data_IF_533210434338
#
_entry.id   IF_533210434338
#
_cell.length_a   1.000
_cell.length_b   1.000
_cell.length_c   1.000
_cell.angle_alpha   90.00
_cell.angle_beta   90.00
_cell.angle_gamma   90.00
#
_symmetry.space_group_name_H-M   'P 1'
#
loop_
_entity.id
_entity.type
_entity.pdbx_description
1 polymer ?
#
# COMPACT_ATOMS: atom_id res chain seq x y z
N UNK A 1 1.21 -1.93 18.32
CA UNK A 1 2.25 -1.81 17.26
C UNK A 1 3.45 -0.53 17.83
N UNK A 2 2.75 0.63 17.60
CA UNK A 2 3.69 1.64 17.84
C UNK A 2 4.44 1.91 18.90
N UNK A 3 4.17 1.65 20.23
CA UNK A 3 5.02 1.26 21.34
C UNK A 3 5.99 0.19 21.54
N UNK A 4 5.73 -0.32 20.59
CA UNK A 4 6.84 -1.60 20.64
C UNK A 4 8.26 -0.87 19.38
N UNK A 5 7.70 -0.38 18.58
CA UNK A 5 8.96 0.23 17.73
C UNK A 5 9.37 1.54 18.22
N UNK A 6 8.53 2.77 18.96
CA UNK A 6 9.22 3.67 19.73
C UNK A 6 10.26 2.86 20.96
N UNK A 7 10.13 1.91 21.45
CA UNK A 7 11.10 0.94 22.00
C UNK A 7 12.41 0.32 21.73
N UNK A 8 12.44 0.52 20.06
CA UNK A 8 13.52 -0.41 19.16
C UNK A 8 14.12 0.59 18.59
N UNK A 9 15.17 0.75 19.21
CA UNK A 9 16.25 1.84 18.95
C UNK A 9 16.98 1.71 17.41
N UNK A 10 17.05 0.10 16.70
CA UNK A 10 17.69 -0.03 15.51
C UNK A 10 16.79 0.04 14.10
N UNK A 11 15.67 1.21 14.30
CA UNK A 11 15.29 1.20 12.66
C UNK A 11 15.84 2.41 12.14
N UNK A 12 15.81 2.01 11.20
CA UNK A 12 15.82 3.01 9.13
C UNK A 12 14.64 3.64 8.50
N UNK A 13 14.82 4.78 8.11
CA UNK A 13 13.69 5.17 7.63
C UNK A 13 13.78 4.16 6.24
N UNK A 14 12.39 4.21 5.70
CA UNK A 14 12.02 3.62 4.79
C UNK A 14 11.13 4.22 3.53
N UNK A 15 11.54 3.89 2.41
CA UNK A 15 11.09 5.03 1.20
C UNK A 15 10.34 4.04 0.78
N UNK A 16 8.58 4.50 0.35
CA UNK A 16 7.40 4.05 -0.09
C UNK A 16 7.33 4.62 -1.31
N UNK A 17 7.29 4.71 -2.39
CA UNK A 17 7.11 4.77 -3.45
C UNK A 17 5.29 4.78 -3.67
N UNK A 18 4.52 5.88 -4.18
CA UNK A 18 3.14 5.84 -4.45
C UNK A 18 2.95 6.71 -6.01
N UNK A 19 2.31 5.51 -6.78
CA UNK A 19 2.03 5.56 -8.14
C UNK A 19 0.93 5.76 -8.13
N UNK A 20 0.31 7.03 -8.65
CA UNK A 20 -1.00 7.92 -8.65
C UNK A 20 -1.38 9.10 -8.75
N UNK A 21 -1.83 10.16 -8.65
CA UNK A 21 -2.26 11.52 -9.49
C UNK A 21 -1.65 12.37 -8.26
N UNK A 22 -0.85 12.21 -7.74
CA UNK A 22 0.11 13.18 -7.62
C UNK A 22 -0.18 13.44 -5.87
N UNK A 23 0.88 14.24 -5.14
CA UNK A 23 0.53 14.66 -3.85
C UNK A 23 1.04 15.84 -3.30
N UNK A 24 0.24 16.34 -2.33
CA UNK A 24 0.30 17.44 -1.46
C UNK A 24 1.30 17.57 -0.99
N UNK A 25 2.44 17.63 -1.01
CA UNK A 25 3.73 18.11 -0.33
C UNK A 25 3.85 18.83 0.59
N UNK A 26 3.24 19.66 0.39
CA UNK A 26 3.27 21.03 1.73
C UNK A 26 1.82 20.81 2.60
N UNK A 27 1.10 19.98 2.18
CA UNK A 27 0.04 19.46 3.32
C UNK A 27 0.64 19.60 5.02
N UNK A 28 -0.12 20.32 6.19
CA UNK A 28 0.54 20.36 7.29
C UNK A 28 1.09 19.38 7.84
N UNK A 29 -0.07 18.21 7.35
CA UNK A 29 0.20 16.97 8.32
C UNK A 29 1.35 16.13 7.42
N UNK A 30 2.03 16.12 6.06
CA UNK A 30 2.61 15.74 5.67
C UNK A 30 4.25 16.50 5.26
N UNK A 31 4.15 17.57 6.01
CA UNK A 31 5.74 18.04 6.08
C UNK A 31 6.89 17.25 6.37
N UNK A 32 8.05 17.02 5.59
CA UNK A 32 9.17 16.50 5.63
C UNK A 32 9.07 15.15 5.51
N UNK A 33 7.92 14.37 5.45
CA UNK A 33 7.46 13.47 5.24
C UNK A 33 7.24 12.37 3.75
N UNK A 34 6.76 13.70 2.31
CA UNK A 34 6.78 13.60 1.23
C UNK A 34 8.27 14.55 0.93
N UNK A 35 8.89 13.00 0.26
CA UNK A 35 10.23 13.80 -0.76
C UNK A 35 10.08 13.86 -2.16
N UNK A 36 11.23 14.65 -2.16
CA UNK A 36 10.94 14.62 -3.79
C UNK A 36 10.57 13.35 -4.81
N UNK A 37 9.67 13.50 -5.85
CA UNK A 37 9.18 12.63 -6.55
C UNK A 37 9.79 12.33 -8.09
N UNK A 38 8.82 11.81 -8.82
CA UNK A 38 9.07 11.54 -10.29
C UNK A 38 7.53 11.82 -10.97
N UNK A 39 7.35 12.70 -11.80
CA UNK A 39 6.22 12.62 -13.14
C UNK A 39 6.57 12.04 -14.51
N UNK A 40 6.75 11.00 -14.34
CA UNK A 40 6.85 9.68 -15.69
C UNK A 40 5.84 10.59 -16.68
N UNK A 41 5.28 11.58 -17.16
CA UNK A 41 4.42 11.66 -18.08
C UNK A 41 5.18 12.84 -18.65
N UNK A 42 5.13 13.96 -17.92
CA UNK A 42 5.91 15.47 -18.11
C UNK A 42 7.45 15.08 -18.02
N UNK A 43 7.81 14.17 -17.50
CA UNK A 43 9.34 13.79 -17.38
C UNK A 43 10.20 14.55 -16.01
N UNK A 44 9.27 15.42 -15.27
CA UNK A 44 9.87 15.94 -14.62
C UNK A 44 9.45 15.58 -13.31
N UNK A 45 10.28 16.73 -12.21
CA UNK A 45 9.63 16.55 -10.65
C UNK A 45 8.68 16.83 -10.03
N UNK A 46 7.55 17.50 -11.05
CA UNK A 46 6.63 18.17 -10.51
C UNK A 46 5.42 17.39 -10.33
N UNK A 47 5.14 16.67 -8.99
CA UNK A 47 4.35 15.71 -8.70
C UNK A 47 3.15 15.87 -7.62
N UNK A 48 3.01 17.26 -7.67
CA UNK A 48 1.37 18.59 -7.49
C UNK A 48 0.81 17.16 -7.92
N UNK A 49 -0.55 17.09 -6.85
CA UNK A 49 -1.57 16.25 -7.35
C UNK A 49 -3.10 17.08 -8.55
N UNK A 50 -2.70 16.44 -9.25
CA UNK A 50 -3.79 16.59 -10.45
C UNK A 50 -5.47 15.86 -9.89
N UNK A 51 -5.54 14.86 -9.06
CA UNK A 51 -6.63 14.34 -8.58
C UNK A 51 -6.47 14.66 -6.98
N UNK A 52 -7.23 13.83 -6.79
CA UNK A 52 -7.58 13.95 -4.98
C UNK A 52 -6.93 13.16 -4.70
N UNK A 53 -6.66 11.71 -4.97
CA UNK A 53 -6.59 10.39 -4.46
C UNK A 53 -5.35 10.25 -3.83
N UNK A 54 -4.06 10.72 -4.49
CA UNK A 54 -2.85 10.07 -3.90
C UNK A 54 -2.56 10.70 -2.66
N UNK A 55 -2.67 12.14 -2.31
CA UNK A 55 -2.60 12.47 -1.02
C UNK A 55 -3.22 11.80 0.06
N UNK A 56 -4.46 11.56 -0.56
CA UNK A 56 -5.08 10.68 0.68
C UNK A 56 -4.43 9.54 1.49
N UNK A 57 -3.74 8.77 0.35
CA UNK A 57 -3.03 7.63 -0.10
C UNK A 57 -1.81 7.90 1.10
N UNK A 58 -0.61 8.90 0.89
CA UNK A 58 0.06 9.62 1.51
C UNK A 58 -0.34 9.94 2.94
N UNK A 59 -1.47 10.23 3.51
CA UNK A 59 -1.95 10.64 4.72
C UNK A 59 -2.04 9.40 5.58
N UNK A 60 -2.69 8.19 5.19
CA UNK A 60 -3.13 6.73 5.43
C UNK A 60 -1.50 6.31 5.79
N UNK A 61 -0.80 6.42 4.64
CA UNK A 61 0.69 5.91 4.91
C UNK A 61 1.36 6.85 6.17
N UNK A 62 2.05 7.82 6.01
CA UNK A 62 2.54 8.27 7.01
C UNK A 62 2.56 9.95 7.48
N UNK A 63 1.39 10.45 7.67
CA UNK A 63 0.94 11.77 8.27
C UNK A 63 1.39 11.75 9.80
N UNK A 64 1.97 13.07 10.03
CA UNK A 64 2.84 13.31 11.50
C UNK A 64 2.15 12.98 12.52
N UNK A 65 2.39 11.74 13.12
CA UNK A 65 1.94 11.52 14.60
C UNK A 65 2.21 12.41 15.64
N UNK A 66 1.51 12.81 16.95
CA UNK A 66 1.84 13.55 17.47
C UNK A 66 2.26 14.81 17.23
N UNK A 67 1.86 15.43 15.78
CA UNK A 67 2.22 16.83 15.64
C UNK A 67 0.77 17.84 16.45
N UNK A 68 -0.18 17.24 16.79
CA UNK A 68 -1.56 17.57 17.42
C UNK A 68 -2.25 18.41 16.19
N UNK A 69 -2.70 17.69 15.21
CA UNK A 69 -3.40 17.93 14.21
C UNK A 69 -3.64 17.19 13.71
N UNK A 70 -5.37 16.99 12.73
CA UNK A 70 -5.10 16.02 11.93
C UNK A 70 -5.50 14.56 12.03
N UNK A 71 -4.28 13.35 11.67
CA UNK A 71 -4.63 12.28 11.54
C UNK A 71 -3.13 11.70 11.91
N UNK A 72 -2.68 10.74 12.30
CA UNK A 72 -1.60 9.42 12.59
C UNK A 72 -1.54 8.48 10.95
N UNK A 73 -0.84 8.73 10.22
CA UNK A 73 -0.69 7.42 9.28
C UNK A 73 -0.22 6.75 10.18
N UNK A 74 0.03 5.37 9.45
CA UNK A 74 0.08 3.92 10.08
C UNK A 74 1.94 4.03 10.40
N UNK A 75 2.63 4.57 9.69
CA UNK A 75 4.17 4.43 10.17
C UNK A 75 4.71 5.87 10.14
N UNK A 76 5.86 5.92 11.19
CA UNK A 76 6.66 6.54 11.34
C UNK A 76 7.78 6.75 10.21
N UNK A 77 8.66 7.48 10.68
CA UNK A 77 10.07 7.88 9.86
C UNK A 77 9.97 6.41 8.53
N UNK A 78 8.90 7.04 7.70
CA UNK A 78 8.30 6.98 6.67
C UNK A 78 8.96 8.12 5.67
N UNK A 79 9.43 7.97 3.86
CA UNK A 79 9.44 8.60 3.19
C UNK A 79 8.43 8.46 2.08
N UNK A 80 7.59 9.21 2.15
CA UNK A 80 6.36 8.99 0.85
C UNK A 80 7.47 10.02 -0.57
N UNK A 81 7.28 8.86 -1.56
CA UNK A 81 7.44 9.47 -2.97
C UNK A 81 6.81 9.12 -3.77
N UNK A 82 5.94 10.21 -4.40
CA UNK A 82 5.27 10.39 -5.40
C UNK A 82 5.70 10.08 -6.60
N UNK A 83 5.09 8.83 -7.04
CA UNK A 83 5.69 8.69 -8.65
C UNK A 83 4.04 9.28 -9.33
N UNK A 84 4.17 10.30 -9.86
CA UNK A 84 2.90 10.95 -10.81
C UNK A 84 2.68 10.63 -11.78
N UNK A 85 1.46 9.54 -12.44
CA UNK A 85 1.25 9.23 -13.16
C UNK A 85 0.12 10.12 -14.02
N UNK A 86 -1.40 10.08 -14.03
CA UNK A 86 -2.14 10.72 -13.93
C UNK A 86 -3.52 10.08 -12.87
N UNK A 87 -4.66 11.35 -12.80
CA UNK A 87 -5.92 11.06 -12.55
C UNK A 87 -6.63 10.11 -13.45
N UNK A 88 -6.23 9.60 -14.68
CA UNK A 88 -7.08 8.76 -15.40
C UNK A 88 -5.42 7.96 -16.16
N UNK A 89 -4.96 6.89 -15.32
CA UNK A 89 -3.68 6.36 -15.47
C UNK A 89 -3.89 5.44 -16.66
N UNK A 90 -2.81 6.12 -17.86
CA UNK A 90 -2.79 4.79 -18.89
C UNK A 90 -1.92 3.41 -18.14
N UNK A 91 -2.13 2.76 -19.35
CA UNK A 91 -0.96 1.30 -19.12
C UNK A 91 0.29 1.64 -19.51
N UNK A 92 0.57 2.60 -20.65
CA UNK A 92 2.03 2.92 -20.73
C UNK A 92 2.58 3.80 -19.48
N UNK A 93 2.06 4.80 -19.01
CA UNK A 93 2.28 5.37 -17.97
C UNK A 93 2.86 4.90 -16.51
N UNK A 94 1.48 3.91 -16.48
CA UNK A 94 1.78 2.86 -15.10
C UNK A 94 3.71 1.92 -15.38
N UNK A 95 3.43 1.92 -16.64
CA UNK A 95 4.58 0.74 -17.15
C UNK A 95 5.64 1.71 -16.64
N UNK A 96 5.51 3.22 -17.33
CA UNK A 96 7.17 3.92 -17.34
C UNK A 96 7.27 4.15 -15.62
N UNK A 97 6.01 4.37 -14.74
CA UNK A 97 6.42 4.33 -13.40
C UNK A 97 6.99 3.25 -12.82
N UNK A 98 6.86 2.00 -13.07
CA UNK A 98 7.60 0.92 -13.11
C UNK A 98 9.37 0.80 -13.25
N UNK A 99 9.11 1.03 -14.37
CA UNK A 99 10.49 1.12 -14.98
C UNK A 99 11.43 2.74 -14.43
N UNK A 100 10.61 3.29 -13.86
CA UNK A 100 11.28 4.52 -13.19
C UNK A 100 12.14 3.84 -11.81
N UNK A 101 11.15 3.43 -11.01
CA UNK A 101 11.66 2.71 -9.66
C UNK A 101 12.38 1.97 -9.56
N UNK A 102 12.30 0.84 -10.77
CA UNK A 102 13.46 -0.23 -10.79
C UNK A 102 14.78 0.08 -11.45
N UNK A 103 14.79 1.17 -12.17
CA UNK A 103 15.93 2.05 -12.69
C UNK A 103 16.61 2.51 -12.27
N UNK A 104 16.15 3.42 -11.03
CA UNK A 104 16.93 4.90 -10.62
C UNK A 104 16.41 4.76 -9.49
N UNK A 105 15.46 3.98 -8.59
CA UNK A 105 15.16 4.20 -7.08
C UNK A 105 15.55 2.66 -6.44
N UNK A 106 17.23 2.55 -6.15
CA UNK A 106 16.75 1.37 -5.72
C UNK A 106 16.47 1.52 -3.82
N UNK A 107 16.87 2.56 -3.36
CA UNK A 107 16.17 2.90 -2.43
C UNK A 107 15.02 2.32 -1.97
N UNK A 108 14.22 2.31 -2.87
CA UNK A 108 12.19 2.69 -2.61
C UNK A 108 12.29 0.69 -2.02
N UNK A 109 11.80 0.51 -1.08
CA UNK A 109 11.22 -0.96 -0.45
C UNK A 109 10.09 -1.51 -0.69
N UNK A 110 8.65 -0.68 -1.08
CA UNK A 110 7.38 -0.52 -1.07
C UNK A 110 7.15 0.25 -1.95
N UNK A 111 6.29 -0.49 -2.83
CA UNK A 111 5.42 0.19 -4.28
C UNK A 111 4.11 -0.11 -3.41
N UNK A 112 3.30 1.35 -3.05
CA UNK A 112 1.79 1.40 -3.60
C UNK A 112 0.87 1.45 -4.83
N UNK A 113 0.42 0.90 -5.11
CA UNK A 113 -0.10 0.75 -6.58
C UNK A 113 -1.17 0.27 -6.45
N UNK A 114 -2.47 1.64 -5.65
CA UNK A 114 -3.67 1.49 -5.73
C UNK A 114 -4.35 1.71 -6.83
N UNK A 115 -4.02 1.08 -8.43
CA UNK A 115 -4.67 0.80 -9.20
C UNK A 115 -4.89 -0.58 -9.67
N UNK A 116 -6.15 -0.60 -10.78
CA UNK A 116 -6.30 -2.25 -10.89
C UNK A 116 -7.24 -2.13 -12.01
N UNK A 117 -6.92 -3.07 -12.92
CA UNK A 117 -8.01 -3.40 -14.25
C UNK A 117 -8.26 -4.78 -14.60
N UNK A 118 -9.08 -5.32 -15.00
CA UNK A 118 -9.59 -6.31 -15.81
C UNK A 118 -9.09 -6.34 -17.24
N UNK A 119 -8.29 -5.66 -18.15
CA UNK A 119 -7.99 -6.10 -19.29
C UNK A 119 -6.14 -6.69 -18.75
N UNK A 120 -6.30 -7.51 -19.27
CA UNK A 120 -4.70 -8.36 -19.51
C UNK A 120 -3.76 -7.35 -20.07
N UNK A 121 -2.44 -7.07 -19.55
CA UNK A 121 -1.50 -5.83 -20.09
C UNK A 121 -0.37 -6.80 -19.60
N UNK A 122 0.70 -7.48 -20.46
CA UNK A 122 2.05 -8.25 -20.59
C UNK A 122 2.83 -7.19 -20.01
N UNK A 123 2.92 -6.26 -20.57
CA UNK A 123 4.24 -4.82 -20.29
C UNK A 123 4.25 -4.61 -19.34
N UNK A 124 2.76 -4.24 -18.86
CA UNK A 124 2.87 -3.42 -16.95
C UNK A 124 2.74 -4.68 -15.84
N UNK A 125 2.23 -5.84 -16.42
CA UNK A 125 1.81 -7.04 -15.25
C UNK A 125 4.39 -7.30 -15.51
N UNK A 126 4.45 -7.36 -16.82
CA UNK A 126 6.26 -7.88 -16.33
C UNK A 126 6.98 -6.78 -15.67
N UNK A 127 6.84 -5.21 -15.42
CA UNK A 127 7.68 -4.52 -14.92
C UNK A 127 7.04 -4.81 -13.20
N UNK A 128 5.86 -5.16 -12.79
CA UNK A 128 5.49 -5.43 -11.77
C UNK A 128 6.48 -6.58 -10.94
N UNK A 129 6.56 -7.60 -12.04
CA UNK A 129 7.38 -8.70 -11.18
C UNK A 129 8.72 -8.37 -11.24
N UNK A 130 9.39 -7.50 -12.23
CA UNK A 130 10.81 -7.35 -12.31
C UNK A 130 10.68 -6.13 -10.86
N UNK A 131 9.77 -5.54 -10.93
CA UNK A 131 10.02 -4.66 -9.55
C UNK A 131 10.21 -5.30 -8.17
N UNK A 132 9.24 -6.57 -8.06
CA UNK A 132 9.14 -7.77 -7.36
C UNK A 132 11.16 -8.47 -7.00
N UNK A 133 11.37 -8.47 -8.23
CA UNK A 133 12.49 -9.37 -8.28
C UNK A 133 14.09 -8.42 -7.88
N UNK A 134 13.56 -6.83 -8.09
CA UNK A 134 14.64 -6.13 -7.57
C UNK A 134 14.72 -5.83 -6.10
N UNK A 135 13.38 -6.66 -5.13
CA UNK A 135 13.44 -6.28 -3.90
C UNK A 135 12.28 -5.19 -3.50
N UNK A 136 11.65 -5.13 -4.29
CA UNK A 136 10.71 -4.27 -3.77
C UNK A 136 9.14 -5.08 -3.34
N UNK A 137 8.46 -4.53 -2.49
CA UNK A 137 7.51 -5.06 -2.24
C UNK A 137 5.98 -4.33 -3.14
N UNK A 138 5.51 -4.92 -4.01
CA UNK A 138 4.11 -4.48 -4.80
C UNK A 138 3.04 -4.63 -3.97
N UNK A 139 2.10 -3.63 -3.26
CA UNK A 139 1.13 -3.71 -2.32
C UNK A 139 -0.22 -3.24 -3.34
N UNK A 140 -1.11 -3.88 -3.84
CA UNK A 140 -1.80 -3.63 -4.88
C UNK A 140 -3.75 -3.46 -3.99
N UNK A 141 -4.72 -2.90 -4.62
CA UNK A 141 -6.12 -2.83 -3.81
C UNK A 141 -6.77 -3.85 -5.30
N UNK A 142 -7.64 -4.49 -4.14
CA UNK A 142 -8.73 -5.64 -4.83
C UNK A 142 -9.34 -5.20 -6.08
N UNK A 143 -9.84 -4.03 -5.84
CA UNK A 143 -10.41 -3.11 -6.76
C UNK A 143 -11.58 -3.04 -6.09
N UNK A 144 -12.77 -2.00 -6.50
CA UNK A 144 -14.28 -1.77 -6.10
C UNK A 144 -15.55 -2.22 -6.97
N UNK A 145 -15.53 -3.36 -7.01
CA UNK A 145 -16.44 -3.52 -8.44
C UNK A 145 -17.35 -4.35 -7.36
N UNK A 146 -17.28 -5.10 -6.37
CA UNK A 146 -18.03 -6.38 -6.03
C UNK A 146 -17.66 -7.36 -6.85
N UNK A 147 -16.62 -7.97 -7.47
CA UNK A 147 -16.22 -9.03 -8.21
C UNK A 147 -14.95 -10.25 -7.61
N UNK A 148 -15.73 -11.56 -7.57
CA UNK A 148 -15.15 -12.39 -7.25
C UNK A 148 -14.07 -12.46 -8.36
N UNK A 149 -12.84 -12.78 -8.10
CA UNK A 149 -11.45 -12.79 -8.63
C UNK A 149 -11.44 -13.98 -8.82
N UNK A 150 -11.81 -15.49 -8.44
CA UNK A 150 -11.29 -16.29 -8.72
C UNK A 150 -12.58 -16.66 -10.28
N UNK A 151 -13.52 -15.89 -10.37
CA UNK A 151 -14.73 -16.28 -11.80
C UNK A 151 -14.33 -15.01 -12.60
N UNK A 152 -13.78 -13.30 -12.49
CA UNK A 152 -13.46 -12.45 -12.87
C UNK A 152 -11.97 -12.06 -12.57
N UNK A 153 -11.08 -12.37 -13.44
CA UNK A 153 -9.25 -11.70 -12.80
C UNK A 153 -9.55 -10.32 -13.17
N UNK A 154 -8.84 -9.45 -11.97
CA UNK A 154 -8.74 -8.47 -12.07
C UNK A 154 -6.96 -8.43 -11.66
N UNK A 155 -6.65 -7.68 -12.33
CA UNK A 155 -4.88 -7.08 -12.51
C UNK A 155 -4.56 -6.12 -12.08
N UNK A 156 -3.07 -5.75 -10.80
CA UNK A 156 -2.49 -7.29 -10.65
C UNK A 156 -3.03 -8.22 -9.84
N UNK A 157 -3.92 -8.15 -9.06
CA UNK A 157 -4.22 -9.29 -7.67
C UNK A 157 -4.33 -10.94 -8.36
N UNK A 158 -4.87 -10.75 -9.82
CA UNK A 158 -4.83 -12.16 -10.05
C UNK A 158 -3.73 -12.65 -11.31
N UNK A 159 -2.20 -11.97 -11.02
CA UNK A 159 -1.01 -11.85 -11.70
C UNK A 159 -0.43 -13.54 -10.98
N UNK A 160 0.37 -14.02 -12.07
CA UNK A 160 0.59 -15.55 -12.12
C UNK A 160 1.68 -15.46 -12.67
N UNK A 161 2.82 -16.62 -12.23
CA UNK A 161 4.19 -16.51 -12.32
C UNK A 161 5.30 -16.39 -11.01
N UNK A 162 6.41 -16.48 -11.41
CA UNK A 162 7.57 -16.28 -10.77
C UNK A 162 7.39 -15.08 -9.38
N UNK A 163 7.63 -14.82 -8.54
CA UNK A 163 7.89 -13.38 -8.18
C UNK A 163 6.45 -13.54 -7.15
N UNK A 164 5.61 -14.05 -7.68
CA UNK A 164 3.93 -13.75 -6.69
C UNK A 164 3.95 -13.42 -5.60
N UNK A 165 4.97 -13.63 -4.88
CA UNK A 165 5.25 -13.87 -3.54
C UNK A 165 5.82 -12.40 -3.04
N UNK A 166 6.04 -11.23 -3.88
CA UNK A 166 6.20 -9.88 -3.43
C UNK A 166 4.89 -8.65 -4.04
N UNK A 167 3.96 -9.56 -4.57
CA UNK A 167 2.64 -8.88 -4.60
C UNK A 167 2.21 -9.11 -3.45
N UNK A 168 1.23 -8.13 -3.14
CA UNK A 168 0.08 -8.57 -2.16
C UNK A 168 -0.91 -7.54 -2.31
N UNK A 169 -2.37 -8.24 -2.54
CA UNK A 169 -3.42 -7.67 -3.31
C UNK A 169 -3.93 -7.83 -1.88
N UNK A 170 -4.63 -6.47 -1.74
CA UNK A 170 -5.81 -6.28 -0.55
C UNK A 170 -7.33 -5.73 -0.65
N UNK A 171 -7.93 -6.47 0.14
CA UNK A 171 -9.22 -6.17 0.40
C UNK A 171 -9.88 -5.36 1.04
N UNK A 172 -11.15 -4.64 1.20
CA UNK A 172 -11.47 -3.37 2.25
C UNK A 172 -12.50 -3.99 2.77
N UNK A 173 -11.53 -4.01 4.12
CA UNK A 173 -13.31 -4.55 5.59
C UNK A 173 -13.20 -2.83 5.83
N UNK A 174 -15.33 -3.14 6.38
CA UNK A 174 -15.54 -2.06 7.37
C UNK A 174 -15.33 -1.84 8.00
N UNK A 175 -14.31 -1.09 8.82
CA UNK A 175 -14.08 0.18 9.38
C UNK A 175 -13.94 -0.83 10.98
N UNK A 176 -14.68 -0.98 11.90
CA UNK A 176 -14.51 -1.83 13.30
C UNK A 176 -15.13 -2.98 13.13
N UNK A 177 -15.77 -3.67 11.99
CA UNK A 177 -16.23 -4.88 11.71
C UNK A 177 -15.50 -5.79 11.07
N UNK A 178 -14.96 -6.52 11.21
CA UNK A 178 -14.44 -7.91 10.61
C UNK A 178 -15.34 -8.60 9.48
N UNK A 179 -15.57 -7.21 8.25
CA UNK A 179 -16.55 -7.77 7.33
C UNK A 179 -15.87 -6.89 5.99
N UNK A 180 -16.06 -7.30 4.87
CA UNK A 180 -15.71 -6.90 3.98
C UNK A 180 -16.46 -5.50 3.45
N UNK A 181 -16.27 -4.39 2.80
CA UNK A 181 -16.83 -3.71 2.51
C UNK A 181 -17.68 -4.07 1.19
N UNK A 182 -18.42 -3.54 1.01
CA UNK A 182 -19.71 -3.78 0.13
C UNK A 182 -19.09 -3.36 -1.21
N UNK A 183 -18.29 -2.61 -1.76
CA UNK A 183 -17.33 -2.40 -3.10
C UNK A 183 -16.36 -3.46 -3.11
N UNK A 184 -15.62 -4.25 -2.26
CA UNK A 184 -14.63 -4.93 -2.50
C UNK A 184 -14.43 -6.06 -3.26
N UNK A 185 -13.44 -6.34 -3.93
CA UNK A 185 -13.40 -7.15 -4.96
C UNK A 185 -13.22 -8.41 -3.83
N UNK A 186 -12.86 -9.99 -4.09
CA UNK A 186 -12.80 -10.75 -3.15
C UNK A 186 -12.75 -11.89 -3.78
N UNK A 187 -12.15 -13.28 -2.99
CA UNK A 187 -11.39 -14.05 -3.88
C UNK A 187 -10.62 -14.85 -3.60
N UNK A 188 -9.82 -15.67 -4.30
CA UNK A 188 -8.47 -16.34 -3.83
C UNK A 188 -7.36 -15.63 -4.07
N UNK A 189 -7.39 -14.89 -4.77
CA UNK A 189 -6.71 -13.76 -5.73
C UNK A 189 -6.36 -12.37 -4.21
N UNK A 190 -7.42 -12.06 -3.24
CA UNK A 190 -6.98 -11.93 -2.17
C UNK A 190 -6.16 -12.17 -1.25
N UNK A 191 -5.39 -11.38 -0.95
CA UNK A 191 -4.17 -12.21 0.17
C UNK A 191 -4.38 -11.73 1.55
N UNK A 192 -5.06 -10.63 1.57
CA UNK A 192 -5.28 -10.05 3.13
C UNK A 192 -6.77 -8.95 3.13
N UNK A 193 -7.38 -8.63 4.11
CA UNK A 193 -8.19 -7.83 4.17
C UNK A 193 -7.41 -6.23 5.07
N UNK A 194 -7.87 -5.11 4.90
CA UNK A 194 -7.66 -4.00 5.71
C UNK A 194 -8.69 -2.94 5.98
N UNK A 195 -8.87 -2.19 6.82
CA UNK A 195 -9.77 -1.27 6.81
C UNK A 195 -9.94 0.03 5.41
N UNK A 196 -11.08 0.02 4.85
CA UNK A 196 -11.36 0.44 4.08
C UNK A 196 -12.52 1.23 3.45
N UNK A 197 -13.38 1.31 5.03
CA UNK A 197 -14.79 1.70 4.51
C UNK A 197 -14.42 3.65 5.57
N UNK A 198 -14.42 4.49 5.10
CA UNK A 198 -14.78 5.61 5.69
C UNK A 198 -13.48 6.52 6.44
N UNK A 199 -12.50 5.87 5.58
CA UNK A 199 -10.74 6.15 6.13
C UNK A 199 -11.12 7.48 5.86
N UNK A 200 -10.29 8.20 7.72
CA UNK A 200 -10.34 9.96 7.21
C UNK A 200 -8.96 10.06 6.70
N UNK A 201 -8.82 10.76 6.09
CA UNK A 201 -7.38 10.80 5.14
C UNK A 201 -7.20 12.34 5.01
N UNK A 202 -5.74 12.79 4.47
CA UNK A 202 -5.47 14.48 3.95
C UNK A 202 -6.05 14.69 2.89
N UNK A 203 -6.65 15.61 2.25
CA UNK A 203 -6.94 15.99 0.65
C UNK A 203 -5.77 16.90 0.57
N UNK A 204 -5.76 17.06 -0.60
CA UNK A 204 -5.11 17.93 -1.79
C UNK A 204 -5.29 18.89 -1.39
N UNK A 205 -6.14 19.42 -0.86
CA UNK A 205 -6.58 20.95 -0.20
C UNK A 205 -5.92 21.38 1.38
N UNK A 206 -5.35 21.00 1.14
CA UNK A 206 -5.04 20.81 2.95
C UNK A 206 -5.61 20.94 3.98
N UNK A 207 -6.74 20.28 4.00
CA UNK A 207 -7.38 19.91 4.69
C UNK A 207 -7.60 17.86 4.99
N UNK A 208 -8.80 17.58 5.53
CA UNK A 208 -9.10 16.18 5.45
C UNK A 208 -10.23 15.76 5.19
N UNK A 209 -10.29 14.44 4.91
CA UNK A 209 -11.72 13.98 4.38
C UNK A 209 -11.63 12.48 4.30
N UNK A 210 -12.73 12.09 4.53
CA UNK A 210 -13.35 10.42 4.39
C UNK A 210 -13.08 9.71 2.88
N UNK A 211 -12.73 8.78 2.58
CA UNK A 211 -12.40 8.04 1.64
C UNK A 211 -13.06 6.62 1.75
N UNK A 212 -13.77 5.35 1.13
CA UNK A 212 -13.93 4.54 0.91
C UNK A 212 -13.65 4.14 -0.47
N UNK A 213 -12.58 2.63 -0.18
CA UNK A 213 -12.10 1.44 -0.87
C UNK A 213 -11.41 0.47 -0.48
N UNK A 214 -10.73 -0.14 -1.30
CA UNK A 214 -9.76 -1.48 -1.55
C UNK A 214 -8.27 -0.36 -1.40
N UNK A 215 -8.20 1.17 -2.21
CA UNK A 215 -6.91 1.84 -2.10
C UNK A 215 -6.90 2.31 -0.30
N UNK A 216 -7.47 2.88 0.04
CA UNK A 216 -6.89 2.71 1.62
C UNK A 216 -6.44 1.74 2.11
N UNK A 217 -7.36 0.79 1.98
CA UNK A 217 -6.94 -0.49 2.39
C UNK A 217 -5.55 -0.63 2.40
N UNK A 218 -5.20 -0.91 1.07
CA UNK A 218 -3.56 -1.01 0.39
C UNK A 218 -2.90 -0.32 0.98
N UNK A 219 -2.77 1.09 1.37
CA UNK A 219 -2.23 2.16 2.04
C UNK A 219 -1.65 1.80 3.20
N UNK A 220 -2.89 1.31 3.80
CA UNK A 220 -2.44 0.52 5.44
C UNK A 220 -1.35 -0.24 5.88
N UNK A 221 -1.84 -1.50 4.54
CA UNK A 221 -0.99 -2.75 4.55
C UNK A 221 0.51 -1.97 4.01
N UNK A 222 0.74 -1.29 3.04
CA UNK A 222 1.46 -0.57 2.56
C UNK A 222 2.33 0.24 4.29
N UNK A 223 1.74 0.75 4.65
CA UNK A 223 2.53 1.44 5.67
C UNK A 223 2.76 0.41 6.86
N UNK A 224 2.21 -0.99 6.71
CA UNK A 224 2.79 -1.42 7.61
C UNK A 224 3.88 -2.20 7.36
N UNK A 225 3.92 -2.47 6.10
CA UNK A 225 5.19 -3.64 5.65
C UNK A 225 6.70 -2.09 5.75
N UNK A 226 5.94 -1.12 5.50
CA UNK A 226 7.02 0.03 5.97
C UNK A 226 7.09 -0.03 7.08
N UNK A 227 6.80 0.01 8.28
CA UNK A 227 7.54 -0.69 9.55
C UNK A 227 7.65 -1.64 10.12
N UNK A 228 7.97 -2.88 9.04
CA UNK A 228 8.51 -4.01 8.77
C UNK A 228 10.20 -3.88 8.62
N UNK A 229 9.96 -2.94 7.33
CA UNK A 229 11.39 -2.96 7.03
C UNK A 229 12.29 -1.96 7.41
N UNK A 230 11.88 -0.95 8.37
CA UNK A 230 12.30 -0.07 8.98
C UNK A 230 13.21 -1.03 9.70
N UNK A 231 12.82 -2.25 10.54
CA UNK A 231 13.43 -3.43 11.41
C UNK A 231 14.31 -3.93 11.18
N UNK A 232 14.96 -3.72 9.42
CA UNK A 232 15.89 -4.20 9.06
C UNK A 232 16.97 -4.27 9.72
N UNK A 233 17.46 -3.21 10.05
CA UNK A 233 18.88 -3.33 10.94
C UNK A 233 18.49 -4.06 12.63
N UNK A 234 17.51 -4.41 12.94
CA UNK A 234 17.35 -5.18 13.93
C UNK A 234 17.14 -6.98 13.79
N UNK A 235 17.58 -7.20 12.32
CA UNK A 235 17.09 -8.65 11.81
C UNK A 235 18.58 -8.92 11.22
N UNK A 236 18.73 -10.60 11.48
CA UNK A 236 20.26 -10.73 11.13
C UNK A 236 20.38 -11.28 9.41
N UNK A 237 19.45 -10.70 8.90
CA UNK A 237 19.41 -10.99 7.13
C UNK A 237 18.64 -10.19 6.76
N UNK A 238 19.05 -9.77 5.46
CA UNK A 238 17.83 -9.02 4.79
C UNK A 238 16.68 -9.24 3.97
N UNK A 239 15.86 -8.54 4.27
CA UNK A 239 14.01 -8.60 4.65
C UNK A 239 14.03 -8.69 2.81
N UNK A 240 13.48 -10.12 2.42
CA UNK A 240 12.43 -9.83 1.27
C UNK A 240 11.55 -9.43 0.71
N UNK A 241 10.51 -8.98 -0.10
CA UNK A 241 9.26 -8.95 -0.05
C UNK A 241 8.68 -10.00 0.11
N UNK A 242 8.88 -11.48 -0.39
CA UNK A 242 8.44 -12.95 -0.18
C UNK A 242 7.93 -12.98 1.40
N UNK A 243 9.40 -12.65 2.07
CA UNK A 243 9.51 -12.63 3.56
C UNK A 243 8.33 -11.74 4.40
N UNK A 244 7.95 -10.38 4.03
CA UNK A 244 7.29 -9.32 4.37
C UNK A 244 5.80 -9.97 4.02
N UNK A 245 5.30 -10.21 2.93
CA UNK A 245 4.12 -10.37 2.59
C UNK A 245 4.05 -11.67 3.21
N UNK A 246 5.07 -12.84 3.69
CA UNK A 246 4.31 -14.08 4.48
C UNK A 246 4.06 -13.50 6.14
N UNK A 247 5.22 -12.72 6.61
CA UNK A 247 4.66 -11.82 8.01
C UNK A 247 3.69 -11.56 7.97
N UNK A 248 2.84 -10.32 7.53
CA UNK A 248 1.53 -9.80 6.84
C UNK A 248 0.55 -11.04 7.52
N UNK A 249 0.26 -11.87 6.23
CA UNK A 249 -0.55 -12.91 5.70
C UNK A 249 -0.46 -13.90 7.83
N UNK A 250 0.90 -14.33 7.63
CA UNK A 250 0.45 -15.59 8.81
C UNK A 250 0.41 -14.52 10.11
N UNK A 251 0.18 -13.31 10.31
CA UNK A 251 -0.12 -12.84 11.28
C UNK A 251 -1.67 -12.01 11.81
N UNK A 252 -2.05 -12.35 10.30
CA UNK A 252 -3.68 -11.67 10.21
C UNK A 252 -4.34 -12.15 11.34
N UNK A 253 -5.46 -11.42 12.12
CA UNK A 253 -6.22 -11.61 12.17
C UNK A 253 -7.66 -12.69 11.72
N UNK A 254 -7.95 -13.97 12.00
CA UNK A 254 -8.75 -14.79 11.28
C UNK A 254 -9.98 -13.98 11.36
N UNK A 255 -11.19 -14.39 10.53
CA UNK A 255 -12.82 -14.39 10.98
C UNK A 255 -12.80 -13.32 10.02
N UNK A 256 -12.74 -12.78 8.85
CA UNK A 256 -13.31 -11.60 8.03
C UNK A 256 -14.34 -12.00 7.36
N UNK A 257 -15.89 -11.52 7.45
CA UNK A 257 -16.58 -11.97 6.64
C UNK A 257 -17.01 -11.55 5.34
N UNK A 258 -17.41 -11.89 4.14
CA UNK A 258 -18.25 -11.17 3.02
C UNK A 258 -18.94 -10.13 3.34
N UNK A 259 -19.00 -9.34 2.91
CA UNK A 259 -19.81 -8.20 2.94
C UNK A 259 -21.51 -8.44 3.33
N UNK A 260 -21.86 -9.31 3.30
CA UNK A 260 -22.90 -10.28 3.54
C UNK A 260 -23.32 -10.31 4.59
N UNK A 261 -21.55 -10.83 5.40
CA UNK A 261 -22.06 -11.46 6.99
C UNK A 261 -22.43 -12.85 6.74
N UNK A 262 -22.37 -13.70 5.80
CA UNK A 262 -23.03 -15.16 5.46
C UNK A 262 -21.63 -15.80 5.45
N UNK A 263 -20.68 -15.64 5.22
CA UNK A 263 -19.24 -16.74 4.73
C UNK A 263 -18.36 -15.97 5.38
N UNK A 264 -17.15 -16.75 6.36
CA UNK A 264 -15.94 -16.87 6.44
C UNK A 264 -15.14 -16.72 5.41
N UNK A 265 -14.42 -15.81 5.24
CA UNK A 265 -13.20 -15.50 4.10
C UNK A 265 -11.70 -16.10 4.65
N UNK A 266 -11.81 -16.91 3.73
CA UNK A 266 -10.07 -17.45 4.08
C UNK A 266 -8.87 -16.69 4.18
N UNK A 267 -8.71 -15.66 4.02
CA UNK A 267 -7.79 -14.32 4.42
C UNK A 267 -8.29 -13.64 5.80
N UNK A 268 -7.41 -13.44 6.43
CA UNK A 268 -7.45 -12.25 7.84
C UNK A 268 -7.55 -11.00 7.28
N UNK A 269 -7.38 -10.00 8.38
CA UNK A 269 -7.57 -8.89 8.76
C UNK A 269 -6.10 -8.32 9.28
N UNK A 270 -5.08 -7.43 8.69
CA UNK A 270 -3.83 -6.95 9.03
C UNK A 270 -3.97 -6.50 10.79
N UNK A 271 -3.21 -6.92 11.36
CA UNK A 271 -2.86 -6.67 12.35
C UNK A 271 -1.17 -6.56 12.60
N UNK A 272 -0.91 -5.03 12.85
CA UNK A 272 0.17 -5.06 12.72
C UNK A 272 1.12 -4.53 14.38
N UNK A 273 0.03 -5.35 15.34
CA UNK A 273 1.28 -5.62 16.30
C UNK A 273 1.39 -6.50 15.99
N UNK A 274 0.98 -7.94 16.04
CA UNK A 274 1.32 -9.28 15.91
C UNK A 274 2.47 -9.66 14.81
N UNK A 275 2.45 -8.51 13.49
CA UNK A 275 3.46 -8.05 12.51
C UNK A 275 4.75 -7.74 13.27
N UNK A 276 4.90 -6.96 13.92
CA UNK A 276 5.71 -6.48 14.56
C UNK A 276 6.57 -7.39 15.61
N UNK A 277 5.81 -8.24 16.21
CA UNK A 277 6.44 -9.17 17.23
C UNK A 277 6.50 -10.21 16.91
N UNK A 278 6.15 -10.56 16.05
CA UNK A 278 6.62 -11.69 14.96
C UNK A 278 8.11 -11.57 14.32
N UNK A 279 8.31 -10.52 13.62
CA UNK A 279 9.56 -10.13 12.97
C UNK A 279 10.46 -10.04 13.67
N UNK A 280 10.46 -9.24 15.45
CA UNK A 280 11.18 -9.17 16.37
C UNK A 280 11.60 -10.37 17.19
N UNK A 281 10.54 -11.59 16.81
CA UNK A 281 10.56 -12.68 17.86
C UNK A 281 10.16 -12.27 18.96
N UNK A 282 9.00 -11.53 19.65
CA UNK A 282 9.11 -11.32 20.78
C UNK A 282 7.28 -11.73 20.87
#
# INVERSE_FOLDING_TARGET
>A
AWNILDSTSKRTPVTIAVIDDGVQADHPDLQGVVTEGYNVIDKNTDTHPRGPHGTMMAGILGAIRNNKIGIAGIADRLRVMPIYTSDKPSFGGMTDAFTYLISKRPDVKVILFSQGFKTYYPPLLKKILEAVSAGMLVVVAAGNDHSDLDTEEYYPCSLSGPYTDGVICVAASNGTRMQLDDESNFGSAVDIAAPGYQILATTSTGKYGKGTGTSGAAAIVAGMAGMLYSLEPSQHAKLTPGYIRSIIKNTATPGVMDSKGGKVLTFGRVNAEAAVREILKK
#
